data_IF_778879245867
#
_entry.id   IF_778879245867
#
_cell.length_a   1.000
_cell.length_b   1.000
_cell.length_c   1.000
_cell.angle_alpha   90.00
_cell.angle_beta   90.00
_cell.angle_gamma   90.00
#
_symmetry.space_group_name_H-M   'P 1'
#
loop_
_entity.id
_entity.type
_entity.pdbx_description
1 polymer ?
#
# COMPACT_ATOMS: atom_id res chain seq x y z
N UNK A 1 2.72 -21.78 -20.78
CA UNK A 1 1.11 -22.45 -20.81
C UNK A 1 0.36 -21.29 -19.75
N UNK A 2 -1.07 -21.03 -19.37
CA UNK A 2 -1.79 -19.98 -18.76
C UNK A 2 -1.69 -20.53 -17.61
N UNK A 3 -1.91 -22.19 -17.41
CA UNK A 3 -1.99 -22.82 -16.15
C UNK A 3 -0.84 -22.80 -15.20
N UNK A 4 0.12 -22.66 -15.74
CA UNK A 4 1.56 -22.49 -15.21
C UNK A 4 1.57 -21.25 -14.93
N UNK A 5 1.66 -19.98 -15.55
CA UNK A 5 1.55 -18.71 -15.35
C UNK A 5 0.60 -18.43 -13.94
N UNK A 6 -0.59 -19.01 -14.20
CA UNK A 6 -1.49 -18.16 -13.25
C UNK A 6 -1.00 -19.28 -11.94
N UNK A 7 -0.72 -20.42 -11.68
CA UNK A 7 -0.13 -21.08 -10.51
C UNK A 7 0.84 -20.17 -9.89
N UNK A 8 1.92 -19.70 -10.51
CA UNK A 8 3.19 -19.17 -10.35
C UNK A 8 2.85 -17.51 -9.85
N UNK A 9 2.14 -16.75 -10.41
CA UNK A 9 1.15 -15.58 -10.05
C UNK A 9 0.76 -15.45 -9.01
N UNK A 10 0.14 -16.53 -8.66
CA UNK A 10 -1.07 -16.80 -7.10
C UNK A 10 -0.30 -17.02 -6.22
N UNK A 11 1.11 -18.05 -6.32
CA UNK A 11 2.09 -18.13 -4.94
C UNK A 11 2.68 -16.72 -4.94
N UNK A 12 3.43 -16.19 -6.11
CA UNK A 12 4.05 -14.84 -5.71
C UNK A 12 2.93 -13.62 -4.84
N UNK A 13 2.11 -13.96 -5.33
CA UNK A 13 0.96 -12.45 -4.72
C UNK A 13 0.61 -13.28 -3.38
N UNK A 14 0.54 -14.68 -2.85
CA UNK A 14 0.31 -15.08 -2.14
C UNK A 14 1.31 -14.92 -0.31
N UNK A 15 2.38 -14.91 -1.37
CA UNK A 15 3.95 -14.35 -0.39
C UNK A 15 3.82 -13.12 -0.45
N UNK A 16 3.56 -11.86 -0.91
CA UNK A 16 3.13 -10.32 -0.88
C UNK A 16 2.43 -10.82 0.09
N UNK A 17 0.94 -11.09 0.05
CA UNK A 17 -0.31 -11.10 1.23
C UNK A 17 0.46 -11.87 2.26
N UNK A 18 0.67 -12.87 2.64
CA UNK A 18 1.73 -12.89 3.76
C UNK A 18 2.77 -12.34 4.57
N UNK A 19 3.48 -11.66 3.70
CA UNK A 19 4.37 -10.08 3.77
C UNK A 19 3.25 -8.91 4.64
N UNK A 20 2.45 -8.49 3.85
CA UNK A 20 1.14 -7.91 4.10
C UNK A 20 0.37 -8.30 5.28
N UNK A 21 1.04 -9.11 6.28
CA UNK A 21 -0.02 -9.84 7.37
C UNK A 21 -1.27 -10.06 7.51
N UNK A 22 -1.52 -10.58 5.76
CA UNK A 22 -2.73 -11.08 5.13
C UNK A 22 -2.32 -12.90 5.03
N UNK A 23 -1.79 -13.59 5.76
CA UNK A 23 -2.07 -15.08 5.42
C UNK A 23 -2.72 -15.70 4.90
N UNK A 24 -3.94 -15.29 5.83
CA UNK A 24 -5.38 -16.20 5.25
C UNK A 24 -5.72 -15.56 3.68
N UNK A 25 -5.30 -14.41 3.59
CA UNK A 25 -6.40 -14.27 1.87
C UNK A 25 -5.69 -14.93 0.62
N UNK A 26 -6.34 -15.68 0.06
CA UNK A 26 -6.13 -16.81 -1.13
C UNK A 26 -6.39 -16.19 -2.47
N UNK A 27 -5.32 -16.65 -3.40
CA UNK A 27 -5.27 -15.84 -4.93
C UNK A 27 -6.04 -16.86 -5.98
N UNK A 28 -7.24 -17.26 -6.08
CA UNK A 28 -7.46 -18.62 -7.17
C UNK A 28 -8.19 -17.78 -8.62
N UNK A 29 -7.06 -18.16 -9.43
CA UNK A 29 -7.13 -17.84 -10.98
C UNK A 29 -8.34 -18.68 -12.01
N UNK A 30 -9.61 -18.27 -12.02
CA UNK A 30 -10.15 -19.37 -13.18
C UNK A 30 -9.73 -18.89 -14.23
N UNK A 31 -9.55 -20.46 -14.76
CA UNK A 31 -9.61 -20.04 -16.51
C UNK A 31 -10.64 -20.73 -17.05
N UNK A 32 -11.87 -20.28 -17.83
CA UNK A 32 -12.28 -21.18 -18.54
C UNK A 32 -12.18 -20.89 -20.37
N UNK A 33 -13.18 -22.12 -20.57
CA UNK A 33 -13.51 -21.73 -22.14
C UNK A 33 -14.44 -20.54 -22.42
N UNK A 34 -14.11 -19.77 -23.65
CA UNK A 34 -15.07 -18.51 -23.86
C UNK A 34 -14.45 -18.70 -25.92
N UNK A 35 -15.06 -17.45 -25.87
CA UNK A 35 -14.82 -17.43 -27.44
C UNK A 35 -13.56 -16.91 -28.02
N UNK A 36 -13.55 -17.59 -29.34
CA UNK A 36 -11.97 -17.11 -29.64
C UNK A 36 -12.32 -15.58 -29.96
N UNK A 37 -11.18 -14.82 -29.25
CA UNK A 37 -11.12 -13.64 -29.82
C UNK A 37 -9.12 -13.46 -29.89
N UNK A 38 -8.62 -12.16 -30.30
CA UNK A 38 -7.45 -11.62 -30.30
C UNK A 38 -6.34 -12.17 -29.44
N UNK A 39 -7.14 -12.29 -27.97
CA UNK A 39 -6.60 -13.02 -26.92
C UNK A 39 -6.65 -14.32 -26.69
N UNK A 40 -7.11 -15.04 -28.06
CA UNK A 40 -7.31 -16.60 -27.48
C UNK A 40 -8.39 -17.33 -26.83
N UNK A 41 -8.81 -18.43 -26.23
CA UNK A 41 -10.22 -18.72 -26.43
C UNK A 41 -10.57 -19.03 -24.74
N UNK A 42 -9.38 -18.78 -24.02
CA UNK A 42 -9.34 -18.75 -22.35
C UNK A 42 -9.69 -17.04 -21.42
N UNK A 43 -10.95 -17.54 -21.39
CA UNK A 43 -11.50 -16.60 -20.34
C UNK A 43 -11.26 -16.56 -18.92
N UNK A 44 -9.94 -15.59 -18.39
CA UNK A 44 -9.27 -15.48 -17.33
C UNK A 44 -10.13 -14.58 -16.13
N UNK A 45 -10.49 -15.23 -15.04
CA UNK A 45 -10.85 -14.23 -13.50
C UNK A 45 -9.77 -14.61 -12.38
N UNK A 46 -9.61 -13.11 -11.62
CA UNK A 46 -9.65 -13.33 -10.46
C UNK A 46 -10.54 -13.54 -9.42
N UNK A 47 -10.27 -14.53 -8.75
CA UNK A 47 -10.93 -14.54 -7.23
C UNK A 47 -10.67 -14.87 -5.86
N UNK A 48 -10.71 -14.07 -5.08
CA UNK A 48 -10.23 -14.06 -3.58
C UNK A 48 -11.20 -14.52 -2.97
N UNK A 49 -10.29 -15.11 -1.81
CA UNK A 49 -10.84 -15.14 -0.22
C UNK A 49 -10.75 -14.64 0.74
N UNK A 50 -11.11 -13.86 1.12
CA UNK A 50 -10.36 -13.35 2.64
C UNK A 50 -10.17 -14.14 3.66
N UNK A 51 -11.15 -15.22 4.56
CA UNK A 51 -11.17 -16.13 5.28
C UNK A 51 -11.20 -17.44 4.75
N UNK A 52 -10.57 -18.16 5.41
CA UNK A 52 -10.14 -19.75 5.62
C UNK A 52 -11.74 -20.22 5.60
N UNK A 53 -12.10 -20.98 4.63
CA UNK A 53 -13.50 -21.34 4.58
C UNK A 53 -14.25 -20.64 3.80
N UNK A 54 -14.11 -19.82 3.39
CA UNK A 54 -14.89 -18.84 2.77
C UNK A 54 -14.80 -19.26 0.72
N UNK A 55 -15.77 -19.25 0.24
CA UNK A 55 -15.34 -19.57 -1.42
C UNK A 55 -15.43 -18.09 -1.93
N UNK A 56 -14.32 -18.24 -3.15
CA UNK A 56 -13.34 -17.29 -3.48
C UNK A 56 -14.88 -16.18 -4.47
N UNK A 57 -14.80 -15.36 -4.12
CA UNK A 57 -15.34 -14.02 -5.11
C UNK A 57 -14.64 -13.12 -5.87
N UNK A 58 -15.07 -12.33 -6.68
CA UNK A 58 -14.71 -11.61 -7.38
C UNK A 58 -14.24 -10.15 -6.45
N UNK A 59 -12.79 -9.51 -6.36
CA UNK A 59 -12.68 -8.67 -5.77
C UNK A 59 -13.45 -7.11 -5.05
N UNK A 60 -14.22 -6.77 -6.13
CA UNK A 60 -14.94 -6.09 -5.95
C UNK A 60 -16.56 -6.61 -4.40
N UNK A 61 -16.59 -7.94 -4.38
CA UNK A 61 -17.40 -8.13 -3.52
C UNK A 61 -16.69 -8.53 -2.01
N UNK A 62 -15.31 -8.52 -1.91
CA UNK A 62 -15.17 -9.13 -0.49
C UNK A 62 -14.18 -8.14 0.41
N UNK A 63 -14.39 -7.43 0.25
CA UNK A 63 -12.72 -6.45 1.02
C UNK A 63 -13.14 -5.13 1.49
N UNK A 64 -13.10 -4.80 2.48
CA UNK A 64 -12.97 -3.23 2.85
C UNK A 64 -11.85 -2.88 2.61
N UNK A 65 -12.16 -1.16 2.06
CA UNK A 65 -11.17 -0.29 0.98
C UNK A 65 -10.03 -0.77 1.60
N UNK A 66 -9.52 -0.58 2.90
CA UNK A 66 -8.07 -1.21 3.12
C UNK A 66 -7.56 -2.27 2.57
N UNK A 67 -8.22 -3.50 3.24
CA UNK A 67 -7.93 -4.84 2.53
C UNK A 67 -7.50 -5.05 1.14
N UNK A 68 -8.38 -4.33 0.16
CA UNK A 68 -8.40 -4.04 -1.18
C UNK A 68 -7.39 -3.66 -1.95
N UNK A 69 -6.48 -2.03 -1.29
CA UNK A 69 -5.52 -1.48 -1.19
C UNK A 69 -4.43 -2.00 -0.80
N UNK A 70 -4.49 -2.87 0.03
CA UNK A 70 -3.11 -3.98 0.14
C UNK A 70 -3.14 -5.10 -0.46
N UNK A 71 -4.48 -5.71 -1.07
CA UNK A 71 -4.61 -6.58 -1.86
C UNK A 71 -4.11 -6.54 -3.47
N UNK A 72 -4.12 -5.38 -3.84
CA UNK A 72 -3.77 -4.61 -4.94
C UNK A 72 -2.19 -4.19 -4.85
N UNK A 73 -1.80 -3.49 -3.80
CA UNK A 73 -0.31 -3.51 -3.45
C UNK A 73 0.23 -4.66 -3.70
N UNK A 74 -0.17 -5.91 -2.96
CA UNK A 74 0.60 -7.24 -3.23
C UNK A 74 0.43 -7.33 -4.52
N UNK A 75 -0.54 -7.57 -5.84
CA UNK A 75 -0.60 -7.52 -6.88
C UNK A 75 0.61 -6.98 -7.83
N UNK A 76 0.25 -5.26 -7.68
CA UNK A 76 1.52 -4.26 -8.15
C UNK A 76 2.87 -4.88 -8.19
N UNK A 77 3.11 -5.61 -6.24
CA UNK A 77 4.65 -5.53 -6.26
C UNK A 77 5.01 -6.67 -7.60
N UNK A 78 4.20 -7.48 -7.37
CA UNK A 78 4.25 -8.82 -8.16
C UNK A 78 4.75 -8.96 -9.58
N UNK A 79 3.78 -7.54 -9.95
CA UNK A 79 3.48 -6.68 -11.64
C UNK A 79 4.92 -5.87 -12.25
N UNK A 80 5.59 -5.37 -10.98
CA UNK A 80 6.06 -4.15 -10.82
C UNK A 80 6.85 -3.93 -12.25
N UNK A 81 7.31 -5.17 -12.80
CA UNK A 81 8.58 -5.19 -13.86
C UNK A 81 7.80 -4.92 -15.21
N UNK A 82 6.21 -5.67 -15.35
CA UNK A 82 5.39 -5.77 -16.43
C UNK A 82 4.73 -4.63 -16.63
N UNK A 83 3.89 -4.22 -15.74
CA UNK A 83 2.96 -3.34 -15.54
C UNK A 83 3.33 -1.94 -16.27
N UNK A 84 2.27 -1.34 -17.35
CA UNK A 84 2.60 -0.06 -17.80
C UNK A 84 2.12 0.91 -17.36
N UNK A 85 1.25 1.37 -15.97
CA UNK A 85 1.04 1.70 -15.75
C UNK A 85 1.76 3.30 -15.11
N UNK A 86 2.15 3.75 -14.57
CA UNK A 86 3.25 4.94 -14.33
C UNK A 86 3.09 5.49 -13.04
N UNK A 87 1.92 5.54 -12.64
CA UNK A 87 1.76 6.26 -11.37
C UNK A 87 0.80 5.48 -10.90
N UNK A 88 0.82 5.12 -8.91
CA UNK A 88 -0.35 4.77 -8.23
C UNK A 88 -0.76 5.27 -7.50
N UNK A 89 -1.95 5.14 -7.32
CA UNK A 89 -2.76 6.12 -5.93
C UNK A 89 -3.19 5.12 -4.90
N UNK A 90 -3.03 4.97 -3.92
CA UNK A 90 -2.95 4.47 -2.48
C UNK A 90 -4.07 5.10 -1.61
N UNK A 91 -5.16 4.97 -1.48
CA UNK A 91 -6.11 5.74 -0.01
C UNK A 91 -6.41 4.36 0.67
N UNK A 92 -6.27 4.69 1.85
CA UNK A 92 -6.85 4.24 3.19
C UNK A 92 -5.90 2.77 3.46
N UNK A 93 -5.01 2.24 2.72
CA UNK A 93 -4.24 0.81 2.95
C UNK A 93 -3.62 0.98 4.14
N UNK A 94 -3.49 1.60 5.02
CA UNK A 94 -3.16 1.64 6.65
C UNK A 94 -4.71 1.69 7.24
N UNK A 95 -5.72 1.31 6.66
CA UNK A 95 -6.91 0.84 7.80
C UNK A 95 -6.78 -0.03 8.51
N UNK A 96 -7.10 -0.10 9.66
CA UNK A 96 -7.08 -1.34 10.54
C UNK A 96 -5.66 -2.09 10.95
N UNK A 97 -4.53 -1.62 10.71
CA UNK A 97 -3.50 -2.07 10.53
C UNK A 97 -2.78 -0.84 11.61
N UNK A 98 -1.75 -1.37 12.42
CA UNK A 98 -0.52 -0.30 13.03
C UNK A 98 0.67 -1.03 13.20
N UNK A 99 1.52 -0.78 14.08
CA UNK A 99 3.14 -0.80 14.11
C UNK A 99 3.60 -1.27 12.96
N UNK A 100 4.29 -2.82 13.24
CA UNK A 100 5.04 -3.47 12.60
C UNK A 100 4.31 -3.60 10.84
N UNK A 101 3.20 -3.61 10.52
CA UNK A 101 2.05 -3.78 9.60
C UNK A 101 2.08 -2.35 8.96
N UNK A 102 1.82 -1.98 9.44
CA UNK A 102 2.08 -0.30 8.91
C UNK A 102 3.54 0.00 7.93
N UNK A 103 4.39 -0.60 8.89
CA UNK A 103 6.24 -0.66 8.33
C UNK A 103 6.12 -1.24 6.41
N UNK A 104 5.50 -2.49 6.88
CA UNK A 104 5.65 -3.61 6.20
C UNK A 104 4.84 -2.90 5.00
N UNK A 105 3.85 -2.38 4.94
CA UNK A 105 3.14 -1.55 3.70
C UNK A 105 4.19 -1.13 3.41
N UNK A 106 4.66 0.01 4.30
CA UNK A 106 5.79 1.09 3.72
C UNK A 106 6.64 0.88 2.64
N UNK A 107 7.69 -0.63 3.38
CA UNK A 107 8.33 -1.06 2.50
C UNK A 107 8.22 -1.21 1.40
N UNK A 108 6.90 -1.96 1.31
CA UNK A 108 6.44 -2.13 -0.18
C UNK A 108 5.88 -1.16 -0.76
N UNK A 109 5.48 -0.39 -0.24
CA UNK A 109 5.03 1.10 -1.64
C UNK A 109 6.51 1.43 -1.79
N UNK A 110 7.42 1.45 -0.85
CA UNK A 110 8.77 1.77 -1.06
C UNK A 110 9.61 1.29 -2.52
N UNK A 111 9.44 -0.27 -2.21
CA UNK A 111 9.77 -0.96 -3.20
C UNK A 111 8.99 -0.84 -4.81
N UNK A 112 7.63 -0.69 -4.59
CA UNK A 112 7.27 -0.23 -5.99
C UNK A 112 7.62 0.99 -6.57
N UNK A 113 7.68 2.17 -5.82
CA UNK A 113 7.71 3.40 -5.78
C UNK A 113 9.56 3.44 -6.42
N UNK A 114 10.38 2.24 -6.37
CA UNK A 114 11.23 2.37 -7.23
C UNK A 114 11.28 2.01 -9.23
N UNK A 115 10.32 1.77 -9.66
CA UNK A 115 9.78 1.72 -11.28
C UNK A 115 8.71 2.60 -10.97
N UNK A 116 8.12 3.41 -10.19
CA UNK A 116 7.18 3.71 -10.41
C UNK A 116 6.52 5.07 -9.60
N UNK A 117 5.82 6.00 -9.71
CA UNK A 117 5.50 7.18 -9.19
C UNK A 117 4.38 6.78 -7.73
N UNK A 118 4.48 6.40 -6.77
CA UNK A 118 3.25 6.12 -5.61
C UNK A 118 2.91 7.63 -5.03
N UNK A 119 1.41 7.52 -4.43
CA UNK A 119 0.97 8.58 -3.93
C UNK A 119 -0.14 7.79 -2.82
N UNK A 120 0.35 8.07 -1.96
CA UNK A 120 -0.36 7.38 -0.60
C UNK A 120 -0.62 8.31 0.66
N UNK A 121 -2.40 8.11 0.74
CA UNK A 121 -2.75 9.09 2.15
C UNK A 121 -2.30 8.25 2.90
N UNK A 122 -2.28 9.18 4.12
CA UNK A 122 -1.54 8.07 5.19
C UNK A 122 -1.53 8.94 6.23
N UNK A 123 -2.12 7.90 7.37
CA UNK A 123 -1.52 8.74 8.61
C UNK A 123 -0.71 7.96 9.52
N UNK A 124 -0.27 7.01 8.49
CA UNK A 124 0.73 5.93 9.55
C UNK A 124 2.23 7.37 9.42
N UNK A 125 2.57 7.45 10.76
CA UNK A 125 3.96 7.54 10.99
C UNK A 125 5.32 6.57 10.41
N UNK A 126 4.77 5.03 10.56
CA UNK A 126 5.96 4.21 10.22
C UNK A 126 5.70 4.50 8.30
N UNK A 127 4.66 5.15 7.41
CA UNK A 127 4.92 4.99 5.99
C UNK A 127 5.27 5.94 5.97
N UNK A 128 4.93 7.40 6.58
CA UNK A 128 5.68 8.85 6.47
C UNK A 128 7.08 8.25 6.46
N UNK A 129 7.54 7.89 7.21
CA UNK A 129 9.02 7.77 7.74
C UNK A 129 9.94 6.68 6.18
N UNK A 130 9.32 6.42 5.44
CA UNK A 130 9.60 5.83 4.49
C UNK A 130 9.58 6.09 3.14
N UNK A 131 8.51 7.42 3.06
CA UNK A 131 8.31 8.50 1.83
C UNK A 131 9.53 8.40 1.15
N UNK A 132 9.91 8.98 0.20
CA UNK A 132 11.11 9.52 -0.79
C UNK A 132 10.65 11.39 -0.34
N UNK A 133 9.13 11.49 -0.53
CA UNK A 133 8.60 13.01 -0.22
C UNK A 133 7.79 12.47 0.24
N UNK A 134 7.37 14.19 1.11
CA UNK A 134 6.07 14.33 2.12
C UNK A 134 5.28 15.38 1.99
N UNK A 135 3.79 15.50 1.67
CA UNK A 135 3.12 16.74 1.94
C UNK A 135 2.18 15.92 2.89
N UNK A 136 2.32 17.63 3.74
CA UNK A 136 1.75 17.80 5.09
C UNK A 136 0.57 18.62 4.10
N UNK A 137 -1.40 17.90 4.27
CA UNK A 137 -2.03 18.41 3.79
C UNK A 137 -3.10 19.28 5.27
N UNK A 138 -3.11 19.95 5.49
CA UNK A 138 -3.92 20.86 6.41
C UNK A 138 -4.77 21.84 6.23
N UNK A 139 -5.68 22.11 7.33
CA UNK A 139 -6.40 23.90 7.14
C UNK A 139 -5.87 24.64 7.55
N UNK A 140 -6.08 25.84 6.86
CA UNK A 140 -5.99 27.02 7.34
C UNK A 140 -7.19 28.09 7.40
N UNK A 141 -7.24 29.19 8.21
CA UNK A 141 -8.41 29.92 8.22
C UNK A 141 -7.83 31.16 7.91
N UNK A 142 -9.03 31.93 6.53
CA UNK A 142 -8.27 33.36 6.36
C UNK A 142 -9.92 34.07 6.27
N UNK A 143 -9.67 34.99 6.69
CA UNK A 143 -10.44 35.96 6.71
C UNK A 143 -12.26 35.23 6.88
N UNK A 144 -12.43 34.24 8.05
CA UNK A 144 -13.29 33.45 8.35
C UNK A 144 -13.76 32.55 7.37
N UNK A 145 -12.62 32.08 6.44
CA UNK A 145 -12.85 31.06 5.14
C UNK A 145 -12.13 30.33 5.76
N UNK A 146 -12.17 28.54 5.56
CA UNK A 146 -11.09 27.80 5.83
C UNK A 146 -11.20 27.29 4.59
N UNK A 147 -9.70 26.90 3.74
CA UNK A 147 -9.02 26.34 2.73
C UNK A 147 -8.15 25.48 3.27
N UNK A 148 -7.83 24.54 2.30
CA UNK A 148 -7.06 23.18 2.17
C UNK A 148 -5.78 23.87 2.24
N UNK A 149 -4.84 23.61 2.63
CA UNK A 149 -2.95 23.78 2.01
C UNK A 149 -1.79 22.64 2.15
N UNK A 150 -1.31 22.54 0.87
CA UNK A 150 -0.42 21.52 0.56
C UNK A 150 0.77 21.80 1.37
N UNK A 151 1.37 21.29 1.82
CA UNK A 151 3.28 22.10 2.01
C UNK A 151 3.67 20.86 1.88
N UNK A 152 5.19 20.69 0.76
CA UNK A 152 6.45 19.99 0.71
C UNK A 152 7.21 20.03 2.20
N UNK A 153 7.72 18.66 2.57
CA UNK A 153 8.04 18.53 4.23
C UNK A 153 9.30 18.76 3.72
N UNK A 154 10.22 19.33 4.47
CA UNK A 154 12.17 18.93 4.37
C UNK A 154 12.05 17.63 5.44
N UNK A 155 13.36 17.65 5.10
CA UNK A 155 13.52 16.15 6.47
C UNK A 155 13.62 16.64 7.82
N UNK A 156 14.04 18.08 8.12
CA UNK A 156 13.30 18.73 9.68
C UNK A 156 12.23 18.37 9.96
N UNK A 157 10.85 19.18 9.16
CA UNK A 157 9.92 19.10 8.99
C UNK A 157 8.97 17.81 8.97
N UNK A 158 9.51 16.49 7.84
CA UNK A 158 9.11 15.64 7.96
C UNK A 158 9.34 14.77 9.32
N UNK A 159 10.46 14.96 10.14
CA UNK A 159 10.89 14.67 11.63
C UNK A 159 9.70 14.86 12.45
N UNK A 160 9.67 16.12 12.06
CA UNK A 160 8.95 17.00 13.05
C UNK A 160 7.21 16.41 13.15
N UNK A 161 6.82 16.26 12.05
CA UNK A 161 5.55 15.55 11.43
C UNK A 161 5.30 14.03 11.93
N UNK A 162 6.16 13.50 11.73
CA UNK A 162 6.06 12.01 12.14
C UNK A 162 6.43 11.90 13.01
N UNK A 163 6.92 12.57 14.44
CA UNK A 163 6.95 12.76 15.38
C UNK A 163 5.31 13.20 16.17
N UNK A 164 4.90 14.28 15.79
CA UNK A 164 3.62 14.71 16.02
C UNK A 164 2.58 13.61 15.55
N UNK A 165 2.66 12.85 14.64
CA UNK A 165 1.81 11.70 14.32
C UNK A 165 1.77 10.70 15.10
N UNK A 166 3.00 10.29 15.69
CA UNK A 166 2.99 9.79 17.09
C UNK A 166 2.71 9.97 18.36
N UNK A 167 3.02 11.14 18.17
CA UNK A 167 2.40 12.20 19.68
C UNK A 167 0.98 12.06 19.59
N UNK A 168 0.53 12.06 21.26
CA UNK A 168 -0.94 11.60 22.23
C UNK A 168 -0.84 13.01 22.55
N UNK A 169 -0.02 14.29 22.67
CA UNK A 169 0.19 15.26 23.38
C UNK A 169 1.16 16.66 22.79
N UNK A 170 1.71 17.05 23.61
CA UNK A 170 3.07 17.61 23.14
C UNK A 170 4.21 16.83 22.88
N UNK A 171 4.71 17.07 21.61
CA UNK A 171 5.98 16.27 21.44
C UNK A 171 7.14 16.58 22.06
N UNK A 172 7.37 15.67 23.14
CA UNK A 172 8.43 15.46 23.42
C UNK A 172 10.02 15.39 23.02
N UNK A 173 11.42 15.72 23.27
CA UNK A 173 12.77 15.42 22.63
C UNK A 173 13.40 14.21 22.58
N UNK A 174 12.37 12.88 23.42
CA UNK A 174 12.27 11.65 23.26
C UNK A 174 11.43 10.95 21.87
N UNK A 175 10.35 11.67 22.18
CA UNK A 175 10.02 11.41 20.00
C UNK A 175 10.15 11.96 19.09
N UNK A 176 11.18 13.39 19.24
CA UNK A 176 12.07 13.94 18.16
C UNK A 176 12.73 12.70 17.59
N UNK A 177 13.71 12.35 18.53
CA UNK A 177 15.18 11.39 18.27
C UNK A 177 14.58 9.57 18.26
N UNK A 178 13.17 9.69 18.26
CA UNK A 178 12.71 8.85 17.79
C UNK A 178 12.16 8.75 16.30
N UNK A 179 11.12 9.88 15.78
CA UNK A 179 10.94 9.98 14.58
C UNK A 179 12.02 10.03 13.47
N UNK A 180 13.50 10.78 14.28
CA UNK A 180 14.57 10.63 13.39
C UNK A 180 15.31 9.45 13.49
N UNK A 181 15.32 9.01 14.35
CA UNK A 181 15.77 7.30 13.61
C UNK A 181 14.90 6.94 12.59
N UNK A 182 13.29 6.09 12.98
CA UNK A 182 12.65 6.16 11.87
C UNK A 182 12.50 6.86 10.71
N UNK A 183 12.95 8.15 10.60
CA UNK A 183 13.17 8.49 9.26
C UNK A 183 14.26 7.98 8.85
N UNK A 184 15.42 8.21 9.44
CA UNK A 184 16.95 7.76 8.86
C UNK A 184 16.42 6.22 8.49
N UNK A 185 16.15 5.41 9.32
CA UNK A 185 15.86 3.75 8.80
C UNK A 185 15.20 3.52 7.94
N UNK A 186 13.90 4.73 7.59
CA UNK A 186 13.31 4.69 6.40
C UNK A 186 14.29 4.54 4.85
N UNK A 187 15.29 6.18 5.29
CA UNK A 187 15.79 6.60 4.19
C UNK A 187 17.08 5.56 3.30
N UNK A 188 17.45 4.48 4.71
CA UNK A 188 18.22 3.55 4.18
C UNK A 188 17.52 2.51 3.49
N UNK A 189 16.91 2.20 3.99
CA UNK A 189 15.76 0.49 3.27
C UNK A 189 15.79 1.72 1.68
N UNK A 190 16.37 0.09 1.15
CA UNK A 190 16.39 0.18 -0.70
C UNK A 190 15.01 -0.20 -0.96
#
# INVERSE_FOLDING_TARGET
>A
CRKIAASRFADQVAKELTFLDMPNVTLKVMQKDGKYTSKGKDEIAFYFSTNPGEEPKSISKIASGGELSRIMLAMKSVLAEHDQVQTLIFDEIDTGVSGSSAQKIGIKLKQVARHRQVLCVTHSAQIVALSHHSLLVQKQTQEGRTFTKVLTLNRTQKINEVARIMSTGLVSKLLLSNAEEMVKRGEEIT
#
